data_IF_035804182911
#
_entry.id   IF_035804182911
#
_cell.length_a   1.000
_cell.length_b   1.000
_cell.length_c   1.000
_cell.angle_alpha   90.00
_cell.angle_beta   90.00
_cell.angle_gamma   90.00
#
_symmetry.space_group_name_H-M   'P 1'
#
loop_
_entity.id
_entity.type
_entity.pdbx_description
1 polymer ?
#
# COMPACT_ATOMS: atom_id res chain seq x y z
N UNK A 1 16.27 -13.06 -7.70
CA UNK A 1 16.51 -14.51 -6.47
C UNK A 1 14.95 -14.14 -6.24
N UNK A 2 14.25 -13.36 -5.88
CA UNK A 2 12.53 -13.20 -5.15
C UNK A 2 12.00 -14.03 -6.07
N UNK A 3 11.75 -14.00 -7.46
CA UNK A 3 11.15 -14.87 -8.29
C UNK A 3 10.92 -16.77 -8.14
N UNK A 4 12.72 -16.77 -7.32
CA UNK A 4 12.90 -18.25 -7.19
C UNK A 4 12.26 -18.77 -5.38
N UNK A 5 11.66 -17.65 -4.99
CA UNK A 5 11.41 -17.53 -3.76
C UNK A 5 9.67 -17.74 -3.75
N UNK A 6 9.39 -17.15 -4.16
CA UNK A 6 7.87 -16.73 -4.37
C UNK A 6 6.72 -17.78 -4.99
N UNK A 7 6.36 -18.80 -4.75
CA UNK A 7 6.11 -19.90 -4.97
C UNK A 7 4.81 -21.12 -3.86
N UNK A 8 4.01 -19.93 -4.02
CA UNK A 8 2.90 -20.55 -4.07
C UNK A 8 2.30 -21.70 -2.63
N UNK A 9 1.97 -20.92 -1.43
CA UNK A 9 1.19 -21.22 -0.56
C UNK A 9 -0.28 -20.46 -1.12
N UNK A 10 -1.41 -21.40 -0.45
CA UNK A 10 -2.68 -20.72 -0.84
C UNK A 10 -2.54 -19.82 0.13
N UNK A 11 -3.60 -18.88 -0.08
CA UNK A 11 -3.78 -17.44 0.41
C UNK A 11 -4.05 -18.42 1.84
N UNK A 12 -4.02 -17.94 2.62
CA UNK A 12 -4.83 -18.16 3.81
C UNK A 12 -6.29 -17.60 4.10
N UNK A 13 -7.53 -18.32 4.11
CA UNK A 13 -8.82 -18.07 4.29
C UNK A 13 -9.09 -17.29 5.42
N UNK A 14 -8.54 -17.34 6.23
CA UNK A 14 -8.77 -16.70 7.92
C UNK A 14 -7.44 -15.49 7.93
N UNK A 15 -7.08 -14.76 7.71
CA UNK A 15 -6.32 -13.49 7.79
C UNK A 15 -6.86 -12.08 8.01
N UNK A 16 -5.86 -11.09 8.66
CA UNK A 16 -6.24 -9.73 8.98
C UNK A 16 -5.23 -9.69 7.50
N UNK A 17 -5.85 -8.35 6.80
CA UNK A 17 -5.39 -7.82 5.62
C UNK A 17 -4.84 -6.30 5.81
N UNK A 18 -3.25 -6.14 5.38
CA UNK A 18 -2.91 -4.72 5.85
C UNK A 18 -2.83 -4.55 4.62
N UNK A 19 -3.25 -3.39 4.27
CA UNK A 19 -3.24 -3.22 2.21
C UNK A 19 -2.25 -1.73 2.34
N UNK A 20 -1.12 -1.41 1.48
CA UNK A 20 -0.68 -1.05 1.31
C UNK A 20 -1.87 0.39 0.65
N UNK A 21 -1.77 1.63 0.78
CA UNK A 21 -2.56 2.81 0.69
C UNK A 21 -2.41 3.51 -0.54
N UNK A 22 -1.26 3.30 -1.27
CA UNK A 22 -0.68 3.87 -2.31
C UNK A 22 -1.09 2.82 -3.42
N UNK A 23 0.02 1.79 -3.29
CA UNK A 23 -0.85 0.43 -4.03
C UNK A 23 -2.34 0.66 -4.54
N UNK A 24 -2.99 0.61 -3.61
CA UNK A 24 -5.18 0.89 -3.42
C UNK A 24 -4.90 1.72 -4.59
N UNK A 25 -4.57 3.02 -4.02
CA UNK A 25 -5.40 4.17 -5.14
C UNK A 25 -4.88 3.96 -6.57
N UNK A 26 -3.84 3.73 -7.20
CA UNK A 26 -3.64 3.39 -8.13
C UNK A 26 -3.90 1.82 -8.68
N UNK A 27 -4.74 1.01 -7.88
CA UNK A 27 -5.54 0.08 -8.72
C UNK A 27 -6.33 -0.09 -9.18
N UNK A 28 -7.63 1.31 -9.03
CA UNK A 28 -8.95 1.26 -9.47
C UNK A 28 -8.44 2.09 -10.53
N UNK A 29 -9.31 1.97 -11.75
CA UNK A 29 -9.13 3.34 -12.22
C UNK A 29 -10.75 4.24 -12.09
N UNK A 30 -10.35 5.30 -12.33
CA UNK A 30 -11.34 6.66 -12.07
C UNK A 30 -12.44 6.71 -13.50
N UNK A 31 -13.64 6.69 -13.67
CA UNK A 31 -14.70 6.77 -14.58
C UNK A 31 -14.06 8.55 -14.91
N UNK A 32 -14.39 8.75 -15.67
CA UNK A 32 -14.18 10.33 -16.35
C UNK A 32 -15.41 10.86 -15.86
N UNK A 33 -15.11 12.07 -15.20
CA UNK A 33 -16.00 12.56 -14.95
C UNK A 33 -17.25 12.19 -13.85
N UNK A 34 -16.87 11.26 -12.90
CA UNK A 34 -17.00 10.67 -11.70
C UNK A 34 -16.80 11.82 -10.24
N UNK A 35 -17.92 11.87 -9.78
CA UNK A 35 -17.52 12.80 -8.36
C UNK A 35 -16.76 12.34 -7.42
N UNK A 36 -15.74 13.12 -6.30
CA UNK A 36 -14.67 12.11 -5.29
C UNK A 36 -15.54 11.10 -4.93
N UNK A 37 -16.89 11.34 -4.34
CA UNK A 37 -17.40 10.48 -3.06
C UNK A 37 -17.62 9.15 -4.35
N UNK A 38 -18.48 9.85 -5.46
CA UNK A 38 -18.20 8.22 -6.49
C UNK A 38 -17.40 7.18 -6.51
N UNK A 39 -15.95 7.94 -6.87
CA UNK A 39 -14.79 7.48 -6.57
C UNK A 39 -14.80 6.96 -5.28
N UNK A 40 -14.76 7.31 -4.17
CA UNK A 40 -14.20 6.88 -3.15
C UNK A 40 -15.04 5.53 -2.67
N UNK A 41 -16.13 5.71 -3.07
CA UNK A 41 -16.79 4.61 -2.92
C UNK A 41 -16.58 3.18 -3.76
N UNK A 42 -15.93 3.75 -4.59
CA UNK A 42 -15.48 2.47 -5.60
C UNK A 42 -14.11 1.32 -4.46
N UNK A 43 -13.71 2.00 -3.65
CA UNK A 43 -12.40 2.05 -3.21
C UNK A 43 -13.08 1.52 -1.93
N UNK A 44 -13.62 1.60 -1.03
CA UNK A 44 -15.03 1.24 -0.38
C UNK A 44 -15.49 0.19 -0.52
N UNK A 45 -16.37 -0.15 -1.58
CA UNK A 45 -16.85 -1.47 -2.25
C UNK A 45 -15.52 -2.59 -2.52
N UNK A 46 -14.72 -1.69 -3.26
CA UNK A 46 -13.51 -2.99 -3.44
C UNK A 46 -12.97 -3.78 -2.34
N UNK A 47 -12.84 -2.88 -1.31
CA UNK A 47 -12.28 -3.40 -0.10
C UNK A 47 -13.02 -4.13 0.95
N UNK A 48 -14.17 -3.72 1.09
CA UNK A 48 -15.11 -4.65 1.70
C UNK A 48 -15.34 -5.65 0.94
N UNK A 49 -15.58 -6.08 -0.35
CA UNK A 49 -15.71 -7.23 -1.44
C UNK A 49 -14.90 -7.95 -1.50
N UNK A 50 -13.12 -8.01 -1.08
CA UNK A 50 -12.11 -8.27 -1.36
C UNK A 50 -11.45 -8.62 -0.17
N UNK A 51 -11.54 -8.37 1.56
CA UNK A 51 -10.88 -8.44 2.03
C UNK A 51 -12.11 -8.36 3.38
N UNK A 52 -12.00 -9.35 4.28
CA UNK A 52 -12.65 -9.59 5.37
C UNK A 52 -12.36 -8.53 6.19
N UNK A 53 -11.82 -8.36 6.52
CA UNK A 53 -10.57 -7.56 7.95
C UNK A 53 -9.62 -7.26 7.69
N UNK A 54 -9.53 -5.65 7.20
CA UNK A 54 -8.29 -4.83 6.35
C UNK A 54 -8.26 -3.52 7.57
N UNK A 55 -6.71 -3.29 7.33
CA UNK A 55 -6.14 -2.08 8.04
C UNK A 55 -5.47 -1.45 6.48
N UNK A 56 -6.01 0.04 5.90
CA UNK A 56 -5.55 0.29 4.85
C UNK A 56 -4.27 1.64 5.15
N UNK A 57 -3.17 1.71 4.57
CA UNK A 57 -2.39 2.28 5.72
C UNK A 57 -2.14 3.43 4.56
N UNK A 58 -2.08 4.69 4.49
CA UNK A 58 -1.58 5.61 3.35
C UNK A 58 -0.63 6.26 3.96
N UNK A 59 0.34 7.07 2.76
CA UNK A 59 1.07 7.89 2.55
C UNK A 59 0.92 9.19 3.47
N UNK A 60 1.43 10.00 4.33
CA UNK A 60 1.65 11.55 4.50
C UNK A 60 2.61 11.94 3.66
N UNK A 61 1.74 13.46 3.46
CA UNK A 61 2.70 14.59 2.59
C UNK A 61 2.60 15.20 3.85
N UNK A 62 3.67 15.89 4.17
CA UNK A 62 4.04 16.85 5.30
C UNK A 62 3.60 17.91 4.20
N UNK A 63 3.29 18.86 5.11
CA UNK A 63 2.97 20.25 4.41
C UNK A 63 4.25 20.94 4.16
N UNK A 64 5.23 20.86 4.64
CA UNK A 64 6.76 21.33 4.87
C UNK A 64 7.70 20.84 3.78
N UNK A 65 8.43 21.26 2.50
CA UNK A 65 9.46 20.74 1.78
C UNK A 65 10.33 19.66 2.19
N UNK A 66 10.63 18.41 2.15
CA UNK A 66 11.18 17.46 2.68
C UNK A 66 11.85 16.72 1.61
N UNK A 67 12.95 15.98 1.56
CA UNK A 67 13.83 15.55 0.92
C UNK A 67 13.22 15.14 -0.59
N UNK A 68 12.45 14.04 -0.34
CA UNK A 68 11.23 13.32 -0.48
C UNK A 68 10.60 14.58 -1.74
N UNK A 69 10.37 15.58 -1.75
CA UNK A 69 10.03 16.68 -3.04
C UNK A 69 10.73 16.29 -4.14
N UNK A 70 12.23 16.10 -4.03
CA UNK A 70 12.94 15.65 -5.28
C UNK A 70 12.69 14.60 -5.68
N UNK A 71 11.94 13.35 -4.95
CA UNK A 71 12.08 12.35 -5.69
C UNK A 71 10.27 11.93 -6.28
N UNK A 72 9.82 12.82 -5.25
CA UNK A 72 8.30 12.95 -5.96
C UNK A 72 8.48 14.13 -7.42
N UNK A 73 8.83 14.92 -7.41
CA UNK A 73 9.53 15.63 -9.16
C UNK A 73 9.90 15.10 -9.95
N UNK A 74 10.92 14.48 -9.45
CA UNK A 74 11.06 13.46 -10.55
C UNK A 74 10.34 12.15 -10.76
N UNK A 75 9.58 11.58 -10.06
CA UNK A 75 8.21 10.66 -10.39
C UNK A 75 7.37 11.32 -11.49
N UNK A 76 7.23 12.32 -10.87
CA UNK A 76 6.37 13.53 -12.02
C UNK A 76 6.95 14.15 -13.12
N UNK A 77 8.34 13.70 -13.39
CA UNK A 77 9.10 14.03 -14.49
C UNK A 77 8.62 15.48 -14.85
N UNK A 78 8.66 16.28 -13.55
CA UNK A 78 8.98 17.55 -13.65
C UNK A 78 7.86 18.57 -13.84
N UNK A 79 6.35 17.69 -14.11
CA UNK A 79 5.34 18.30 -14.25
C UNK A 79 4.39 18.81 -12.76
N UNK A 80 3.83 19.74 -13.12
CA UNK A 80 3.21 20.51 -11.90
C UNK A 80 1.68 20.15 -12.46
N UNK A 81 0.74 19.24 -12.09
CA UNK A 81 -0.42 19.77 -12.27
C UNK A 81 -0.92 20.70 -10.71
N UNK A 82 -2.08 21.23 -11.36
CA UNK A 82 -2.91 22.31 -10.76
C UNK A 82 -4.14 21.94 -9.47
N UNK A 83 -3.33 22.54 -8.30
CA UNK A 83 -3.79 22.55 -7.11
C UNK A 83 -5.43 22.74 -7.59
N UNK A 84 -6.46 21.37 -7.17
CA UNK A 84 -7.79 21.50 -7.96
C UNK A 84 -8.70 21.30 -5.91
N UNK A 85 -9.37 22.76 -5.73
CA UNK A 85 -10.12 22.24 -4.52
C UNK A 85 -11.25 22.25 -5.52
N UNK A 86 -11.40 21.27 -4.24
CA UNK A 86 -12.74 19.55 -4.49
C UNK A 86 -13.36 19.26 -3.46
N UNK A 87 -14.80 18.82 -3.38
CA UNK A 87 -15.60 18.38 -2.17
C UNK A 87 -15.66 16.85 -2.77
N UNK A 88 -16.76 16.25 -1.86
CA UNK A 88 -17.43 15.20 -2.20
C UNK A 88 -18.21 15.10 -4.09
N UNK A 89 -19.12 16.06 -3.87
CA UNK A 89 -20.22 16.67 -5.19
C UNK A 89 -19.15 16.76 -6.54
N UNK A 90 -17.89 17.00 -5.96
CA UNK A 90 -17.11 17.56 -7.37
C UNK A 90 -16.66 16.48 -8.26
N UNK A 91 -16.62 16.55 -9.63
CA UNK A 91 -16.31 15.64 -10.69
C UNK A 91 -15.02 16.12 -11.24
N UNK A 92 -14.18 14.75 -11.24
CA UNK A 92 -13.03 14.64 -11.89
C UNK A 92 -12.97 14.91 -13.23
N UNK A 93 -11.91 15.39 -13.74
CA UNK A 93 -12.30 15.81 -14.96
C UNK A 93 -11.21 15.70 -15.72
N UNK A 94 -10.03 15.70 -14.84
CA UNK A 94 -8.41 15.38 -15.41
C UNK A 94 -8.25 14.20 -15.51
N UNK A 95 -7.24 13.72 -15.99
CA UNK A 95 -7.09 12.25 -15.59
C UNK A 95 -6.12 11.79 -13.99
N UNK A 96 -6.70 10.62 -13.46
CA UNK A 96 -6.43 10.32 -12.33
C UNK A 96 -4.46 10.36 -12.09
N UNK A 97 -3.77 9.98 -12.57
CA UNK A 97 -2.07 10.14 -12.50
C UNK A 97 -1.84 11.61 -12.72
N UNK A 98 -2.42 12.44 -13.52
CA UNK A 98 -2.13 13.77 -13.51
C UNK A 98 -2.83 14.70 -12.41
N UNK A 99 -4.10 13.71 -11.97
CA UNK A 99 -4.74 14.98 -10.27
C UNK A 99 -3.58 14.42 -9.09
N UNK A 100 -3.14 13.05 -9.16
CA UNK A 100 -2.63 12.68 -8.26
C UNK A 100 -1.41 12.81 -8.40
N UNK A 101 -0.51 13.57 -9.08
CA UNK A 101 0.87 13.92 -9.23
C UNK A 101 1.12 15.14 -8.30
N UNK A 102 -0.10 16.31 -8.49
CA UNK A 102 0.14 17.36 -7.14
C UNK A 102 -0.10 16.56 -5.51
N UNK A 103 0.70 16.89 -4.69
CA UNK A 103 1.03 16.28 -3.47
C UNK A 103 -0.30 16.69 -2.32
N UNK A 104 -0.99 18.39 -2.80
CA UNK A 104 -1.78 18.66 -2.02
C UNK A 104 -3.17 17.85 -2.22
N UNK A 105 -3.24 17.54 -3.99
CA UNK A 105 -4.73 17.32 -4.44
C UNK A 105 -4.87 15.65 -3.74
N UNK A 106 -3.59 14.90 -3.93
CA UNK A 106 -2.88 13.52 -3.48
C UNK A 106 -3.11 13.60 -2.17
N UNK A 107 -3.11 14.40 -0.97
CA UNK A 107 -3.23 14.45 0.06
C UNK A 107 -4.64 14.65 0.54
N UNK A 108 -5.31 15.67 0.28
CA UNK A 108 -6.59 15.51 0.44
C UNK A 108 -7.66 14.70 -0.37
N UNK A 109 -7.15 13.99 -1.32
CA UNK A 109 -7.56 12.63 -1.69
C UNK A 109 -7.47 11.56 -0.88
N UNK A 110 -6.40 11.62 -0.04
CA UNK A 110 -5.98 10.45 0.65
C UNK A 110 -6.69 10.40 1.94
N UNK A 111 -6.87 11.98 2.56
CA UNK A 111 -7.82 12.47 3.69
C UNK A 111 -9.37 11.80 3.50
N UNK A 112 -9.90 12.47 2.08
CA UNK A 112 -11.29 11.79 2.37
C UNK A 112 -11.87 10.54 1.80
N UNK A 113 -10.46 9.65 1.31
CA UNK A 113 -10.76 8.28 1.34
C UNK A 113 -10.59 7.93 2.40
N UNK A 114 -9.75 8.29 3.57
CA UNK A 114 -9.52 7.66 4.46
C UNK A 114 -10.91 7.47 5.45
N UNK A 115 -11.24 8.75 5.40
CA UNK A 115 -13.24 8.84 6.53
C UNK A 115 -14.22 7.96 5.45
N UNK A 116 -14.01 8.23 4.18
CA UNK A 116 -15.06 6.83 3.74
C UNK A 116 -15.18 5.64 4.24
N UNK A 117 -13.30 5.33 4.29
CA UNK A 117 -13.35 3.72 4.43
C UNK A 117 -13.45 3.37 6.08
N UNK A 118 -13.40 4.89 7.06
CA UNK A 118 -13.85 4.39 8.51
C UNK A 118 -15.47 4.23 8.17
N UNK A 119 -15.98 5.10 7.75
CA UNK A 119 -17.31 5.01 7.30
C UNK A 119 -18.15 3.65 6.91
N UNK A 120 -16.62 2.79 6.35
CA UNK A 120 -16.90 1.81 6.02
C UNK A 120 -16.88 0.97 6.47
N UNK A 121 -16.55 0.72 7.88
CA UNK A 121 -15.77 0.16 8.83
C UNK A 121 -14.40 -0.40 8.27
N UNK A 122 -13.63 -0.02 7.65
CA UNK A 122 -12.20 -0.39 7.51
C UNK A 122 -11.29 0.28 8.46
N UNK A 123 -10.12 -0.25 9.35
CA UNK A 123 -9.32 0.48 10.02
C UNK A 123 -8.47 1.14 8.99
N UNK A 124 -8.06 2.73 9.33
CA UNK A 124 -6.89 3.45 8.12
C UNK A 124 -6.56 4.19 9.78
N UNK A 125 -5.35 3.86 8.72
CA UNK A 125 -3.73 4.64 9.26
C UNK A 125 -3.11 5.60 8.40
N UNK A 126 -2.82 6.55 8.67
CA UNK A 126 -2.00 7.75 8.06
C UNK A 126 -0.68 7.95 8.87
N UNK A 127 0.44 7.40 7.34
CA UNK A 127 1.37 7.58 8.25
C UNK A 127 1.71 9.06 8.34
N UNK A 128 2.94 9.91 9.01
CA UNK A 128 3.56 10.55 9.04
C UNK A 128 4.07 11.33 7.83
N UNK A 129 5.30 10.72 7.10
CA UNK A 129 5.94 10.69 6.02
C UNK A 129 5.05 9.49 4.75
N UNK A 130 6.03 8.05 4.95
CA UNK A 130 6.25 7.32 4.07
C UNK A 130 5.35 5.97 4.93
N UNK A 131 4.39 5.06 4.04
CA UNK A 131 3.83 4.78 4.66
C UNK A 131 4.72 2.75 5.12
N UNK A 132 5.62 2.74 4.20
CA UNK A 132 6.49 1.65 3.69
C UNK A 132 6.61 0.86 5.65
N UNK A 133 7.39 1.22 5.96
CA UNK A 133 7.79 0.87 7.28
C UNK A 133 6.23 1.00 8.37
N UNK A 134 5.60 1.95 8.40
CA UNK A 134 4.33 2.15 9.14
C UNK A 134 3.37 1.15 8.97
N UNK A 135 3.31 0.19 7.36
CA UNK A 135 2.87 -0.67 6.47
C UNK A 135 3.23 -1.86 7.86
N UNK A 136 4.74 -2.53 7.50
CA UNK A 136 5.61 -3.48 7.93
C UNK A 136 4.95 -3.70 9.70
N UNK A 137 4.98 -2.40 10.54
CA UNK A 137 5.14 -2.17 11.52
C UNK A 137 3.95 -3.34 11.96
N UNK A 138 2.58 -2.45 11.53
CA UNK A 138 1.37 -2.34 11.55
C UNK A 138 0.78 -4.38 11.39
N UNK A 139 1.46 -4.94 10.25
CA UNK A 139 1.22 -6.48 10.03
C UNK A 139 1.85 -7.17 11.11
N UNK A 140 2.92 -6.86 11.30
CA UNK A 140 3.89 -7.57 12.87
C UNK A 140 2.79 -7.24 14.36
N UNK A 141 2.59 -5.75 13.95
CA UNK A 141 1.22 -5.54 15.18
C UNK A 141 0.10 -6.85 15.15
N UNK A 142 -0.64 -6.61 13.94
CA UNK A 142 -1.56 -7.75 13.89
C UNK A 142 -1.45 -9.06 13.75
N UNK A 143 0.02 -9.24 13.50
CA UNK A 143 0.75 -10.82 13.50
C UNK A 143 0.46 -11.25 14.89
N UNK A 144 0.43 -10.46 16.08
CA UNK A 144 0.39 -10.88 17.01
C UNK A 144 -0.78 -11.98 17.34
N UNK A 145 -1.36 -11.57 17.44
CA UNK A 145 -3.13 -11.81 16.95
C UNK A 145 -4.04 -13.02 16.26
N UNK A 146 -3.68 -13.03 14.62
CA UNK A 146 -3.80 -13.07 14.09
C UNK A 146 -3.24 -13.53 12.77
N UNK A 147 -2.93 -14.31 11.69
CA UNK A 147 -2.16 -14.17 10.37
C UNK A 147 -2.65 -13.25 9.94
N UNK A 148 -1.36 -12.47 9.04
CA UNK A 148 -1.79 -11.31 8.60
C UNK A 148 -1.48 -11.64 6.76
N UNK A 149 -1.68 -11.13 5.90
CA UNK A 149 -1.37 -10.91 4.74
C UNK A 149 -0.81 -9.43 4.49
N UNK A 150 0.01 -9.03 3.85
CA UNK A 150 0.54 -7.42 3.53
C UNK A 150 -0.13 -7.76 2.11
N UNK A 151 -0.75 -6.53 1.75
CA UNK A 151 -0.83 -6.87 0.06
C UNK A 151 0.01 -5.53 -0.42
N UNK A 152 0.68 -5.39 -1.59
CA UNK A 152 1.74 -4.31 -1.54
C UNK A 152 2.17 -4.66 -3.30
N UNK A 153 2.82 -3.69 -3.80
CA UNK A 153 3.81 -4.23 -5.24
C UNK A 153 4.81 -3.32 -5.06
N UNK A 154 5.28 -3.16 -4.07
CA UNK A 154 6.73 -2.37 -3.50
C UNK A 154 7.51 -3.61 -2.87
N UNK A 155 8.54 -3.89 -4.07
CA UNK A 155 9.90 -5.05 -2.89
C UNK A 155 10.27 -4.42 -1.75
N UNK A 156 10.43 -3.47 -1.81
CA UNK A 156 11.11 -2.69 -0.79
C UNK A 156 10.18 -3.26 1.26
N UNK A 157 8.39 -3.49 0.43
CA UNK A 157 7.79 -3.62 1.31
C UNK A 157 8.23 -5.65 2.35
N UNK A 158 8.88 -6.29 1.05
CA UNK A 158 9.24 -7.42 1.53
C UNK A 158 10.55 -7.71 1.96
N UNK A 159 11.21 -6.55 1.64
CA UNK A 159 12.48 -6.46 2.23
C UNK A 159 12.46 -6.16 3.87
N UNK A 160 11.67 -5.11 3.78
CA UNK A 160 11.32 -4.75 5.11
C UNK A 160 10.64 -5.52 6.42
N UNK A 161 9.46 -6.40 5.87
CA UNK A 161 9.16 -7.98 6.37
C UNK A 161 10.15 -8.65 6.70
N UNK A 162 11.10 -9.03 5.63
CA UNK A 162 11.86 -9.98 5.93
C UNK A 162 13.14 -9.40 7.39
N UNK A 163 13.24 -7.94 7.37
CA UNK A 163 14.07 -7.47 8.22
C UNK A 163 13.58 -7.73 9.53
N UNK A 164 12.20 -6.86 9.42
CA UNK A 164 11.69 -6.84 11.12
C UNK A 164 10.88 -7.98 11.67
N UNK A 165 10.09 -8.83 10.50
CA UNK A 165 9.37 -9.96 11.38
C UNK A 165 10.19 -10.88 12.24
N UNK A 166 11.43 -10.62 13.41
CA UNK A 166 11.61 -11.59 13.72
C UNK A 166 11.06 -12.18 15.09
N UNK A 167 10.30 -11.14 15.52
CA UNK A 167 9.18 -11.39 16.44
C UNK A 167 7.75 -11.81 16.55
N UNK A 168 7.94 -12.01 15.12
CA UNK A 168 6.26 -12.43 14.58
C UNK A 168 5.57 -13.97 15.08
N UNK A 169 4.43 -13.38 15.74
CA UNK A 169 4.16 -14.81 16.20
C UNK A 169 3.30 -15.84 15.28
N UNK A 170 2.03 -15.23 14.48
CA UNK A 170 1.65 -15.66 13.84
C UNK A 170 2.50 -15.75 12.41
N UNK A 171 2.25 -16.45 11.38
CA UNK A 171 2.36 -16.38 9.80
C UNK A 171 2.43 -14.64 9.20
N UNK A 172 2.98 -14.31 8.96
CA UNK A 172 3.23 -12.87 7.76
C UNK A 172 2.89 -13.53 6.29
N UNK A 173 2.30 -13.10 5.35
CA UNK A 173 2.43 -13.78 3.69
C UNK A 173 2.79 -12.07 3.38
N UNK A 174 3.44 -11.55 2.56
CA UNK A 174 3.11 -10.80 1.54
C UNK A 174 2.58 -10.95 0.41
N UNK A 175 1.76 -10.56 -0.41
CA UNK A 175 0.82 -10.63 -1.55
C UNK A 175 0.92 -9.58 -2.63
N UNK A 176 1.35 -10.13 -3.79
CA UNK A 176 1.81 -8.89 -4.65
C UNK A 176 0.40 -9.30 -5.97
N UNK A 177 -0.44 -8.71 -6.05
CA UNK A 177 -1.82 -8.53 -6.85
C UNK A 177 -1.45 -7.49 -8.23
N UNK A 178 -0.50 -7.20 -8.73
CA UNK A 178 -0.14 -7.05 -9.80
C UNK A 178 -0.80 -7.40 -11.22
N UNK A 179 -1.69 -6.71 -11.76
CA UNK A 179 -1.97 -6.85 -13.27
C UNK A 179 -1.07 -6.83 -14.57
N UNK A 180 -0.20 -7.93 -14.20
CA UNK A 180 0.61 -8.30 -14.95
C UNK A 180 -0.24 -9.78 -16.16
N UNK A 181 0.20 -9.45 -17.32
CA UNK A 181 -0.55 -10.99 -18.47
C UNK A 181 -0.45 -12.34 -18.02
N UNK A 182 0.93 -12.10 -16.79
CA UNK A 182 0.58 -13.54 -16.02
C UNK A 182 -0.13 -14.19 -15.27
N UNK A 183 -1.17 -14.82 -15.00
CA UNK A 183 -2.30 -15.24 -14.06
C UNK A 183 -1.65 -15.58 -12.72
N UNK A 184 -0.09 -15.29 -12.75
CA UNK A 184 0.92 -15.75 -11.42
C UNK A 184 0.48 -14.42 -10.20
N UNK A 185 -0.24 -14.93 -9.28
CA UNK A 185 -0.53 -13.91 -8.11
C UNK A 185 1.05 -14.66 -7.44
N UNK A 186 1.50 -13.78 -7.30
CA UNK A 186 3.08 -13.68 -6.23
C UNK A 186 2.58 -13.76 -4.44
N UNK A 187 2.98 -14.82 -4.03
CA UNK A 187 2.69 -14.96 -2.47
C UNK A 187 4.04 -15.28 -2.02
N UNK A 188 4.53 -14.54 -0.40
CA UNK A 188 5.78 -15.29 -0.26
C UNK A 188 4.99 -15.36 1.67
N UNK A 189 5.55 -16.26 1.70
CA UNK A 189 5.65 -16.71 3.19
C UNK A 189 6.46 -16.08 3.60
N UNK A 190 6.86 -14.92 5.04
CA UNK A 190 7.86 -14.32 4.96
C UNK A 190 8.72 -14.75 6.50
N UNK A 191 8.24 -15.72 7.15
CA UNK A 191 8.90 -16.75 7.93
C UNK A 191 9.93 -17.80 6.96
N UNK A 192 9.28 -18.78 5.80
CA UNK A 192 9.84 -19.36 4.67
C UNK A 192 11.02 -18.55 4.46
N UNK A 193 10.34 -17.31 3.91
CA UNK A 193 11.34 -16.58 2.97
C UNK A 193 12.53 -16.37 3.63
N UNK A 194 12.42 -15.87 4.83
CA UNK A 194 13.89 -15.29 6.04
C UNK A 194 14.36 -16.92 6.09
N UNK A 195 13.73 -18.23 6.67
CA UNK A 195 14.39 -19.20 6.53
C UNK A 195 15.31 -19.36 5.50
N UNK A 196 14.63 -19.49 4.00
CA UNK A 196 15.82 -19.94 2.72
C UNK A 196 16.91 -18.68 2.84
N UNK A 197 16.50 -17.69 2.85
CA UNK A 197 17.43 -16.51 2.50
C UNK A 197 18.23 -16.20 3.44
N UNK A 198 18.35 -16.38 5.05
CA UNK A 198 19.53 -16.58 5.95
C UNK A 198 19.06 -15.45 6.80
N UNK A 199 19.46 -15.56 8.05
CA UNK A 199 19.50 -14.69 9.22
C UNK A 199 20.18 -13.08 9.02
N UNK A 200 21.27 -13.21 8.93
CA UNK A 200 22.68 -12.50 7.88
C UNK A 200 22.19 -11.73 6.92
N UNK A 201 21.99 -12.40 5.79
CA UNK A 201 21.31 -11.76 4.32
C UNK A 201 20.12 -10.74 4.71
N UNK A 202 18.95 -11.22 6.01
CA UNK A 202 18.44 -10.46 6.31
C UNK A 202 18.40 -9.31 7.23
N UNK A 203 19.30 -9.36 8.01
CA UNK A 203 20.00 -8.00 8.52
C UNK A 203 20.94 -6.82 7.56
N UNK A 204 21.42 -7.32 6.25
CA UNK A 204 22.08 -6.83 5.62
C UNK A 204 20.80 -6.30 3.81
N UNK A 205 20.11 -6.82 3.54
CA UNK A 205 19.19 -6.71 2.75
C UNK A 205 18.81 -5.09 2.85
N UNK A 206 18.30 -4.31 3.71
CA UNK A 206 18.05 -2.84 3.66
C UNK A 206 19.08 -2.07 3.36
N UNK A 207 20.00 -2.36 3.46
CA UNK A 207 21.77 -1.50 3.61
C UNK A 207 22.33 -2.09 2.03
N UNK A 208 22.10 -2.86 1.09
CA UNK A 208 21.98 -3.37 0.09
C UNK A 208 21.61 -3.19 -1.05
N UNK A 209 20.20 -3.14 -1.01
CA UNK A 209 19.37 -2.32 -1.89
C UNK A 209 18.73 -1.63 -1.66
N UNK A 210 18.89 -0.70 -2.69
CA UNK A 210 18.69 1.22 -2.12
C UNK A 210 16.89 1.34 -1.93
N UNK A 211 16.80 1.09 -0.59
CA UNK A 211 15.14 2.00 -0.45
C UNK A 211 15.41 3.45 -0.49
#
# INVERSE_FOLDING_TARGET
MWNLIGLKPKAPTETHFVLDGGSLIHRLPWAKGATVDTICMTYVNYVNNHYTDATVVFDGYPSVPTTKDVTHFRRTKGILSPKVNFNNDTPIKTKKDEFLSNSENKQHFINTLGEKLKDGHVQVIHAEDDADLKIVLTAIEKSKQHTTTVIGEDTDLLILLCYHSKDAINKIYFKSEAKQNTHKIKIWDITETRRKIGPLVCNILPFITRL
#
